data_IF_593795841556
#
_entry.id   IF_593795841556
#
_cell.length_a   1.000
_cell.length_b   1.000
_cell.length_c   1.000
_cell.angle_alpha   90.00
_cell.angle_beta   90.00
_cell.angle_gamma   90.00
#
_symmetry.space_group_name_H-M   'P 1'
#
loop_
_entity.id
_entity.type
_entity.pdbx_description
1 polymer ?
#
# COMPACT_ATOMS: atom_id res chain seq x y z
N UNK A 1 49.39 62.23 17.72
CA UNK A 1 48.39 63.49 17.89
C UNK A 1 47.78 63.41 16.98
N UNK A 2 46.88 62.94 17.46
CA UNK A 2 44.91 62.37 17.03
C UNK A 2 44.66 63.74 16.29
N UNK A 3 43.84 63.28 15.24
CA UNK A 3 42.35 62.80 15.44
C UNK A 3 41.79 62.64 14.48
N UNK A 4 40.95 60.81 14.07
CA UNK A 4 39.95 60.64 13.24
C UNK A 4 38.62 61.78 13.22
N UNK A 5 38.34 61.79 11.22
CA UNK A 5 37.38 61.66 11.18
C UNK A 5 36.24 61.11 9.87
N UNK A 6 35.50 60.17 9.77
CA UNK A 6 34.67 59.70 8.83
C UNK A 6 34.19 59.58 7.40
N UNK A 7 34.18 59.34 6.43
CA UNK A 7 33.45 59.06 5.67
C UNK A 7 32.83 57.77 5.14
N UNK A 8 31.45 57.28 5.66
CA UNK A 8 30.83 56.49 5.87
C UNK A 8 30.09 56.36 4.02
N UNK A 9 30.83 55.35 3.71
CA UNK A 9 30.57 54.74 2.26
C UNK A 9 29.13 53.65 2.25
N UNK A 10 27.82 53.44 2.67
CA UNK A 10 27.43 52.53 3.18
C UNK A 10 26.96 51.88 1.63
N UNK A 11 27.45 50.79 1.30
CA UNK A 11 26.93 50.21 0.11
C UNK A 11 26.04 49.27 0.41
N UNK A 12 24.94 50.19 0.43
CA UNK A 12 23.19 49.09 0.46
C UNK A 12 23.34 48.16 -0.44
N UNK A 13 23.75 46.93 -0.15
CA UNK A 13 23.71 45.41 -0.61
C UNK A 13 22.34 44.91 -1.24
N UNK A 14 21.67 45.78 -2.17
CA UNK A 14 20.33 45.76 -2.43
C UNK A 14 20.44 44.23 -3.21
N UNK A 15 20.57 43.10 -2.68
CA UNK A 15 20.49 41.96 -2.99
C UNK A 15 18.77 41.62 -3.35
N UNK A 16 18.47 41.96 -4.16
CA UNK A 16 16.84 41.75 -4.95
C UNK A 16 16.83 40.37 -5.07
N UNK A 17 16.59 39.39 -4.08
CA UNK A 17 16.64 37.68 -3.72
C UNK A 17 15.53 37.56 -4.63
N UNK A 18 15.31 37.43 -5.82
CA UNK A 18 14.31 36.64 -6.25
C UNK A 18 14.42 35.44 -5.85
N UNK A 19 13.84 34.68 -4.72
CA UNK A 19 13.63 33.79 -4.18
C UNK A 19 12.49 33.05 -5.47
N UNK A 20 13.07 32.64 -7.11
CA UNK A 20 12.51 31.67 -7.73
C UNK A 20 12.11 30.80 -6.67
N UNK A 21 10.70 31.01 -6.08
CA UNK A 21 9.81 29.87 -5.74
C UNK A 21 9.80 28.91 -7.14
N UNK A 22 10.63 27.88 -7.52
CA UNK A 22 10.14 26.74 -8.07
C UNK A 22 8.88 26.47 -7.48
N UNK A 23 7.94 26.53 -8.08
CA UNK A 23 6.89 25.98 -8.29
C UNK A 23 6.85 24.38 -8.38
N UNK A 24 7.64 23.68 -7.87
CA UNK A 24 7.52 22.12 -8.41
C UNK A 24 6.36 21.73 -8.92
N UNK A 25 6.03 21.82 -10.30
CA UNK A 25 5.09 21.73 -10.70
C UNK A 25 5.16 19.76 -10.39
N UNK A 26 4.51 18.93 -9.32
CA UNK A 26 4.40 17.96 -9.28
C UNK A 26 3.75 17.39 -10.68
N UNK A 27 4.18 16.58 -11.63
CA UNK A 27 3.72 16.35 -12.91
C UNK A 27 2.50 15.22 -11.99
N UNK A 28 1.29 15.50 -12.69
CA UNK A 28 0.06 14.82 -11.97
C UNK A 28 0.28 12.72 -12.13
N UNK A 29 1.36 13.01 -13.09
CA UNK A 29 1.59 11.43 -13.44
C UNK A 29 2.72 10.34 -12.50
N UNK A 30 3.38 11.02 -11.45
CA UNK A 30 4.38 10.86 -10.45
C UNK A 30 3.65 10.46 -9.19
N UNK A 31 2.02 10.68 -8.96
CA UNK A 31 2.28 10.17 -7.64
C UNK A 31 1.16 8.89 -7.93
N UNK A 32 1.60 7.72 -7.41
CA UNK A 32 0.81 6.71 -6.71
C UNK A 32 -0.62 6.67 -6.22
N UNK A 33 -1.66 6.97 -6.69
CA UNK A 33 -2.63 7.25 -6.11
C UNK A 33 -3.51 5.49 -5.74
N UNK A 34 -3.50 5.72 -4.40
CA UNK A 34 -4.22 4.73 -3.72
C UNK A 34 -5.74 5.03 -3.61
N UNK A 35 -6.65 3.76 -4.25
CA UNK A 35 -7.97 4.14 -4.68
C UNK A 35 -8.77 3.08 -3.28
N UNK A 36 -9.27 3.44 -2.22
CA UNK A 36 -10.00 2.86 -1.88
C UNK A 36 -11.09 1.63 -2.62
N UNK A 37 -11.69 0.97 -1.75
CA UNK A 37 -13.18 0.31 -2.44
C UNK A 37 -14.02 1.20 -2.08
N UNK A 38 -15.11 1.21 -3.23
CA UNK A 38 -16.44 1.99 -3.04
C UNK A 38 -16.79 1.58 -1.71
N UNK A 39 -17.77 2.53 -0.85
CA UNK A 39 -18.66 1.80 -0.07
C UNK A 39 -19.81 0.59 0.41
N UNK A 40 -19.97 0.38 -0.73
CA UNK A 40 -20.88 -1.13 -1.05
C UNK A 40 -19.95 -2.01 -0.79
N UNK A 41 -18.49 -2.33 -1.84
CA UNK A 41 -17.84 -3.37 -1.70
C UNK A 41 -16.97 -3.58 -0.34
N UNK A 42 -16.15 -2.45 0.33
CA UNK A 42 -15.84 -2.52 1.74
C UNK A 42 -16.17 -3.39 2.69
N UNK A 43 -17.79 -2.99 2.49
CA UNK A 43 -18.20 -4.26 3.94
C UNK A 43 -17.90 -5.85 3.81
N UNK A 44 -17.18 -5.76 2.24
CA UNK A 44 -16.70 -7.38 2.27
C UNK A 44 -15.11 -7.65 2.93
N UNK A 45 -14.19 -6.61 3.09
CA UNK A 45 -13.00 -6.60 3.38
C UNK A 45 -12.86 -5.86 4.61
N UNK A 46 -14.14 -5.63 5.64
CA UNK A 46 -14.38 -5.23 7.16
C UNK A 46 -12.83 -6.19 7.86
N UNK A 47 -11.94 -5.66 8.30
CA UNK A 47 -11.27 -5.94 9.19
C UNK A 47 -10.46 -7.35 9.22
N UNK A 48 -10.38 -7.49 7.51
CA UNK A 48 -9.42 -8.16 7.03
C UNK A 48 -8.41 -7.43 6.91
N UNK A 49 -6.61 -7.51 7.25
CA UNK A 49 -5.94 -7.01 6.74
C UNK A 49 -4.76 -7.94 6.36
N UNK A 50 -4.20 -7.29 4.70
CA UNK A 50 -3.18 -8.54 3.37
C UNK A 50 -2.31 -7.05 3.47
N UNK A 51 -1.20 -8.08 3.73
CA UNK A 51 0.33 -6.99 3.27
C UNK A 51 1.32 -7.65 2.23
N UNK A 52 1.55 -6.83 1.25
CA UNK A 52 2.34 -7.40 0.49
C UNK A 52 3.99 -6.67 0.92
N UNK A 53 4.97 -6.79 0.74
CA UNK A 53 6.10 -5.99 0.43
C UNK A 53 5.74 -4.80 -0.62
N UNK A 54 6.49 -3.37 0.06
CA UNK A 54 6.27 -2.70 -0.93
C UNK A 54 5.18 -1.92 -0.95
N UNK A 55 3.66 -2.98 -1.28
CA UNK A 55 2.77 -2.25 -1.41
C UNK A 55 1.88 -1.70 0.50
N UNK A 56 2.24 -2.25 1.48
CA UNK A 56 1.53 -2.30 2.41
C UNK A 56 0.08 -3.19 2.57
N UNK A 57 -0.83 -2.60 3.06
CA UNK A 57 -1.99 -3.53 3.48
C UNK A 57 -3.18 -2.62 2.40
N UNK A 58 -3.24 -4.02 1.75
CA UNK A 58 -4.01 -4.18 0.44
C UNK A 58 -5.28 -4.53 0.75
N UNK A 59 -5.77 -4.97 1.86
CA UNK A 59 -6.99 -5.54 1.90
C UNK A 59 -8.29 -5.34 1.71
N UNK A 60 -8.26 -3.37 1.75
CA UNK A 60 -9.75 -2.71 0.76
C UNK A 60 -9.42 -1.76 0.30
N UNK A 61 -8.32 -2.11 -1.08
CA UNK A 61 -8.40 -1.01 -1.88
C UNK A 61 -8.29 -1.67 -3.22
N UNK A 62 -8.26 -0.94 -4.22
CA UNK A 62 -7.33 -1.40 -5.71
C UNK A 62 -6.10 -1.33 -5.89
N UNK A 63 -5.43 -2.41 -6.12
CA UNK A 63 -4.09 -2.14 -6.42
C UNK A 63 -3.32 -0.93 -7.50
N UNK A 64 -2.85 -0.36 -7.09
CA UNK A 64 -2.27 0.85 -8.21
C UNK A 64 -1.74 0.21 -9.18
N UNK A 65 -2.23 0.91 -10.44
CA UNK A 65 -1.40 0.64 -12.19
C UNK A 65 0.00 1.48 -11.78
N UNK A 66 0.28 1.61 -10.82
CA UNK A 66 1.60 2.24 -10.68
C UNK A 66 2.54 1.31 -10.56
N UNK A 67 3.86 1.70 -10.78
CA UNK A 67 5.41 0.83 -10.31
C UNK A 67 5.17 -0.88 -10.24
N UNK A 68 4.55 -1.34 -11.42
CA UNK A 68 4.38 -2.50 -11.94
C UNK A 68 3.54 -3.44 -10.75
N UNK A 69 3.20 -3.26 -9.84
CA UNK A 69 2.78 -3.40 -8.26
C UNK A 69 2.01 -4.76 -8.90
N UNK A 70 1.10 -4.84 -10.10
CA UNK A 70 0.17 -5.95 -10.64
C UNK A 70 0.80 -7.48 -10.50
N UNK A 71 1.95 -7.32 -11.70
CA UNK A 71 3.17 -7.86 -11.86
C UNK A 71 3.94 -8.39 -10.46
N UNK A 72 4.95 -7.27 -9.96
CA UNK A 72 5.17 -7.75 -8.81
C UNK A 72 4.58 -8.96 -7.84
N UNK A 73 3.17 -8.60 -7.65
CA UNK A 73 2.85 -9.52 -6.91
C UNK A 73 2.72 -10.81 -6.95
N UNK A 74 2.67 -11.31 -8.49
CA UNK A 74 2.45 -12.41 -9.03
C UNK A 74 3.92 -13.18 -8.69
N UNK A 75 5.08 -12.53 -8.22
CA UNK A 75 6.21 -13.22 -8.04
C UNK A 75 7.07 -12.85 -6.55
N UNK A 76 6.44 -12.26 -5.47
CA UNK A 76 6.26 -12.05 -3.96
C UNK A 76 6.00 -13.58 -3.37
N UNK A 77 6.01 -13.62 -2.46
CA UNK A 77 5.76 -14.73 -1.49
C UNK A 77 4.22 -14.31 -1.15
N UNK A 78 3.83 -15.10 -0.78
CA UNK A 78 2.74 -14.89 -0.01
C UNK A 78 2.67 -14.07 0.91
N UNK A 79 1.50 -13.02 1.31
CA UNK A 79 1.16 -11.93 1.79
C UNK A 79 0.71 -12.36 3.62
N UNK A 80 1.26 -11.13 4.58
CA UNK A 80 0.91 -11.48 5.62
C UNK A 80 -0.07 -11.64 5.49
N UNK A 81 -1.21 -12.26 6.18
CA UNK A 81 -2.75 -11.87 6.49
C UNK A 81 -3.26 -11.81 7.98
N UNK A 82 -3.73 -11.01 8.72
CA UNK A 82 -4.26 -10.71 9.89
C UNK A 82 -5.75 -10.51 9.43
N UNK A 83 -6.11 -11.53 10.87
CA UNK A 83 -8.02 -10.58 11.10
C UNK A 83 -7.63 -10.54 12.36
N UNK A 84 -7.34 -9.06 12.44
CA UNK A 84 -6.76 -8.53 14.41
C UNK A 84 -8.79 -9.11 15.22
N UNK A 85 -9.88 -8.77 14.06
CA UNK A 85 -10.90 -9.68 15.09
C UNK A 85 -11.66 -11.11 15.19
N UNK A 86 -10.24 -11.79 14.79
CA UNK A 86 -10.32 -13.29 15.58
C UNK A 86 -10.98 -13.28 16.44
N UNK A 87 -11.41 -14.36 17.05
CA UNK A 87 -11.67 -15.32 18.01
C UNK A 87 -10.53 -16.09 18.38
N UNK A 88 -10.01 -15.75 19.89
CA UNK A 88 -8.56 -16.82 19.90
C UNK A 88 -9.03 -18.38 20.19
N UNK A 89 -10.22 -18.76 20.65
CA UNK A 89 -10.47 -20.41 20.85
C UNK A 89 -11.26 -20.60 19.40
N UNK A 90 -11.36 -19.90 18.37
CA UNK A 90 -11.41 -19.83 17.37
C UNK A 90 -10.67 -20.79 16.18
N UNK A 91 -11.30 -22.11 15.03
CA UNK A 91 -10.31 -22.06 14.05
C UNK A 91 -10.99 -21.47 12.72
N UNK A 92 -10.06 -21.07 11.45
CA UNK A 92 -10.21 -20.48 10.84
C UNK A 92 -9.51 -21.15 9.29
N UNK A 93 -10.42 -20.71 8.38
CA UNK A 93 -9.65 -21.05 6.81
C UNK A 93 -9.76 -19.87 6.23
N UNK A 94 -8.56 -19.80 5.46
CA UNK A 94 -8.61 -18.57 4.35
C UNK A 94 -8.43 -19.01 3.55
N UNK A 95 -9.02 -18.20 2.11
CA UNK A 95 -8.83 -19.01 0.96
C UNK A 95 -8.67 -17.42 0.03
N UNK A 96 -7.51 -17.93 -1.30
CA UNK A 96 -7.55 -17.08 -2.40
C UNK A 96 -8.15 -17.81 -3.68
N UNK A 97 -8.10 -17.07 -3.78
CA UNK A 97 -9.19 -17.07 -5.37
C UNK A 97 -9.08 -15.91 -6.27
N UNK A 98 -9.16 -16.18 -7.75
CA UNK A 98 -9.35 -15.59 -8.81
C UNK A 98 -10.36 -16.05 -9.64
N UNK A 99 -11.64 -14.98 -9.40
CA UNK A 99 -13.03 -15.28 -10.10
C UNK A 99 -12.81 -15.04 -11.52
N UNK A 100 -11.81 -14.83 -11.97
CA UNK A 100 -11.45 -13.73 -13.55
C UNK A 100 -10.92 -14.83 -14.03
N UNK A 101 -10.19 -16.03 -13.90
CA UNK A 101 -9.48 -16.82 -14.91
C UNK A 101 -9.71 -17.47 -16.13
N UNK A 102 -9.17 -17.67 -17.04
CA UNK A 102 -7.69 -17.02 -17.35
C UNK A 102 -7.92 -15.28 -17.62
N UNK A 103 -9.28 -14.73 -18.00
CA UNK A 103 -9.07 -13.49 -17.85
C UNK A 103 -10.89 -13.05 -18.14
N UNK A 104 -10.99 -11.91 -17.57
CA UNK A 104 -12.18 -11.34 -17.02
C UNK A 104 -13.34 -11.40 -18.00
N UNK A 105 -12.83 -11.44 -19.32
CA UNK A 105 -13.38 -11.35 -20.72
C UNK A 105 -14.00 -12.91 -20.72
N UNK A 106 -13.39 -13.94 -20.37
CA UNK A 106 -13.28 -15.26 -20.52
C UNK A 106 -13.15 -16.41 -19.79
N UNK A 107 -13.62 -16.17 -18.32
CA UNK A 107 -13.64 -16.69 -17.12
C UNK A 107 -13.69 -18.57 -17.16
N UNK A 108 -13.02 -18.84 -17.65
CA UNK A 108 -13.78 -20.25 -17.87
C UNK A 108 -13.10 -21.32 -17.04
N UNK A 109 -12.13 -20.82 -16.30
CA UNK A 109 -11.52 -21.61 -14.92
C UNK A 109 -11.74 -21.00 -13.94
N UNK A 110 -12.47 -19.80 -13.59
CA UNK A 110 -13.49 -19.29 -12.73
C UNK A 110 -13.73 -20.72 -11.63
N UNK A 111 -13.74 -20.83 -10.31
CA UNK A 111 -12.86 -19.62 -9.26
C UNK A 111 -11.55 -20.48 -9.18
N UNK A 112 -10.43 -20.04 -9.61
CA UNK A 112 -9.22 -20.62 -9.35
C UNK A 112 -8.75 -20.57 -7.84
N UNK A 113 -8.48 -21.38 -7.71
CA UNK A 113 -7.83 -21.53 -5.97
C UNK A 113 -6.25 -21.21 -5.97
N UNK A 114 -5.95 -19.89 -5.66
CA UNK A 114 -4.44 -19.76 -5.39
C UNK A 114 -4.19 -20.21 -4.42
N UNK A 115 -4.91 -20.27 -3.10
CA UNK A 115 -4.06 -20.14 -1.45
C UNK A 115 -5.25 -20.68 -0.73
N UNK A 116 -5.14 -21.93 -0.32
CA UNK A 116 -6.23 -22.56 1.17
C UNK A 116 -5.39 -23.08 2.01
N UNK A 117 -6.06 -22.91 3.18
CA UNK A 117 -4.94 -22.74 4.65
C UNK A 117 -6.62 -23.65 5.51
N UNK A 118 -6.70 -24.36 5.85
CA UNK A 118 -7.44 -24.84 7.14
C UNK A 118 -7.23 -24.89 8.39
N UNK A 119 -7.61 -24.87 9.55
CA UNK A 119 -7.67 -25.11 10.81
C UNK A 119 -6.25 -24.21 11.30
N UNK A 120 -6.43 -22.87 10.95
CA UNK A 120 -5.88 -21.69 11.43
C UNK A 120 -6.07 -21.15 13.00
N UNK A 121 -5.27 -21.05 13.37
CA UNK A 121 -6.06 -20.51 14.92
C UNK A 121 -6.12 -19.35 14.90
N UNK A 122 -7.22 -18.74 15.67
CA UNK A 122 -7.24 -17.96 16.23
C UNK A 122 -6.37 -16.55 16.39
N UNK A 123 -5.74 -17.03 17.67
CA UNK A 123 -4.13 -16.48 18.23
C UNK A 123 -3.49 -15.98 17.47
N UNK A 124 -3.26 -17.40 16.14
CA UNK A 124 -2.19 -17.07 15.21
C UNK A 124 -2.72 -15.86 14.02
N UNK A 125 -3.73 -16.06 13.57
CA UNK A 125 -4.68 -15.30 12.12
C UNK A 125 -4.71 -13.98 13.14
N UNK A 126 -4.61 -13.66 14.08
CA UNK A 126 -4.41 -12.18 14.67
C UNK A 126 -3.54 -11.84 14.55
N UNK A 127 -2.22 -12.37 15.14
CA UNK A 127 -0.88 -11.77 15.02
C UNK A 127 -0.12 -12.13 13.74
N UNK A 128 -1.11 -12.31 12.10
CA UNK A 128 -0.32 -12.16 11.22
C UNK A 128 0.21 -13.44 10.68
N UNK A 129 0.11 -14.30 11.43
CA UNK A 129 0.28 -16.04 10.97
C UNK A 129 -0.49 -16.87 10.78
N UNK A 130 -0.83 -17.34 9.63
CA UNK A 130 -1.20 -17.95 8.83
C UNK A 130 -0.63 -19.63 9.14
N UNK A 131 -0.62 -20.07 10.29
CA UNK A 131 -0.35 -21.47 10.56
C UNK A 131 -1.55 -22.51 10.54
N UNK A 132 -1.40 -23.36 9.66
CA UNK A 132 -2.41 -24.29 9.37
C UNK A 132 -2.26 -25.16 8.73
N UNK A 133 -3.12 -26.02 8.20
CA UNK A 133 -2.82 -27.19 6.98
C UNK A 133 -3.23 -26.47 5.58
N UNK A 134 -2.35 -26.27 5.00
CA UNK A 134 -2.08 -25.76 3.48
C UNK A 134 -2.70 -27.07 2.87
N UNK A 135 -3.68 -26.62 1.94
CA UNK A 135 -4.43 -27.74 0.69
C UNK A 135 -3.98 -27.38 -0.34
N UNK A 136 -3.22 -27.88 -1.45
CA UNK A 136 -2.61 -28.33 -2.88
C UNK A 136 -3.89 -28.29 -3.55
#
# INVERSE_FOLDING_TARGET
>A
VSTDWTMRLAVAALFLGLTMVVSRDVEEGDLCLYEPLSDADAVLCKGLEVFYPELGNIGCMIIPDCNNYRLKITHWAEPIVKFPRALEDANYILVMVDPDAPSRSSPKAQFWRHWLVTDIKGVDIKKGKVQGQELS
#
